data_IF_508416003043
#
_entry.id   IF_508416003043
#
_cell.length_a   1.000
_cell.length_b   1.000
_cell.length_c   1.000
_cell.angle_alpha   90.00
_cell.angle_beta   90.00
_cell.angle_gamma   90.00
#
_symmetry.space_group_name_H-M   'P 1'
#
loop_
_entity.id
_entity.type
_entity.pdbx_description
1 polymer ?
#
# COMPACT_ATOMS: atom_id res chain seq x y z
N UNK A 1 26.50 2.57 14.60
CA UNK A 1 26.50 2.73 12.90
C UNK A 1 25.09 3.86 12.89
N UNK A 2 24.95 5.08 12.22
CA UNK A 2 24.25 6.06 12.52
C UNK A 2 22.94 5.75 11.13
N UNK A 3 21.70 5.32 11.87
CA UNK A 3 20.84 4.94 10.78
C UNK A 3 20.11 6.51 9.94
N UNK A 4 19.52 6.16 9.17
CA UNK A 4 19.70 7.31 7.86
C UNK A 4 18.01 7.14 7.76
N UNK A 5 17.09 8.38 8.16
CA UNK A 5 15.49 8.38 7.88
C UNK A 5 15.18 10.37 7.15
N UNK A 6 14.20 9.69 6.15
CA UNK A 6 13.97 10.77 5.23
C UNK A 6 13.35 11.82 5.72
N UNK A 7 13.30 12.97 6.39
CA UNK A 7 12.43 14.00 6.50
C UNK A 7 11.76 14.76 5.63
N UNK A 8 10.54 15.35 5.60
CA UNK A 8 9.63 15.75 5.07
C UNK A 8 10.07 16.85 4.00
N UNK A 9 11.63 17.35 3.60
CA UNK A 9 12.66 18.00 3.15
C UNK A 9 13.46 16.98 2.12
N UNK A 10 13.00 15.64 2.10
CA UNK A 10 13.53 14.59 1.10
C UNK A 10 15.25 14.51 2.19
N UNK A 11 15.65 15.31 3.29
CA UNK A 11 16.93 14.96 3.67
C UNK A 11 17.11 13.65 4.96
N UNK A 12 18.58 12.98 4.66
CA UNK A 12 18.64 12.35 5.83
C UNK A 12 18.98 13.00 6.86
N UNK A 13 17.95 12.29 7.85
CA UNK A 13 18.17 13.07 9.40
C UNK A 13 19.15 11.60 9.62
N UNK A 14 20.24 11.81 10.22
CA UNK A 14 21.49 11.14 11.06
C UNK A 14 21.28 11.41 12.41
N UNK A 15 20.11 10.03 12.75
CA UNK A 15 19.53 9.41 14.30
C UNK A 15 21.20 9.59 14.55
N UNK A 16 22.02 10.60 16.13
CA UNK A 16 22.86 10.01 16.83
C UNK A 16 22.97 10.10 18.42
N UNK A 17 21.85 10.60 18.95
CA UNK A 17 21.65 10.84 20.07
C UNK A 17 19.94 10.10 20.95
N UNK A 18 19.65 9.65 21.42
CA UNK A 18 18.49 9.87 21.97
C UNK A 18 17.31 10.97 21.62
N UNK A 19 18.25 12.49 22.01
CA UNK A 19 17.35 13.22 22.03
C UNK A 19 17.27 13.67 20.30
N UNK A 20 17.97 12.81 19.37
CA UNK A 20 17.65 13.14 17.91
C UNK A 20 16.27 11.98 17.70
N UNK A 21 16.47 10.71 17.93
CA UNK A 21 15.17 9.79 18.09
C UNK A 21 14.09 10.57 18.87
N UNK A 22 13.60 11.24 19.98
CA UNK A 22 13.01 11.39 20.70
C UNK A 22 12.12 12.77 19.61
N UNK A 23 12.85 13.57 19.17
CA UNK A 23 12.32 14.51 18.51
C UNK A 23 11.54 14.03 16.90
N UNK A 24 12.13 12.95 16.23
CA UNK A 24 11.67 12.01 15.05
C UNK A 24 10.85 11.97 15.60
N UNK A 25 10.17 10.59 16.59
CA UNK A 25 9.43 9.97 17.64
C UNK A 25 8.02 10.81 17.78
N UNK A 26 8.37 11.88 18.07
CA UNK A 26 6.91 13.17 18.36
C UNK A 26 6.78 13.62 17.28
N UNK A 27 7.34 14.04 16.58
CA UNK A 27 6.87 14.59 15.49
C UNK A 27 6.07 13.51 13.94
N UNK A 28 6.86 12.21 14.29
CA UNK A 28 6.18 11.04 13.44
C UNK A 28 4.71 10.77 14.39
N UNK A 29 4.61 10.48 15.61
CA UNK A 29 3.59 10.23 16.51
C UNK A 29 3.02 11.44 16.54
N UNK A 30 3.05 12.83 16.18
CA UNK A 30 1.88 13.47 16.21
C UNK A 30 1.63 13.47 14.44
N UNK A 31 1.95 13.28 13.27
CA UNK A 31 1.44 13.47 12.12
C UNK A 31 0.32 12.11 11.79
N UNK A 32 0.87 10.97 12.71
CA UNK A 32 0.07 9.89 12.57
C UNK A 32 -1.20 9.91 13.27
N UNK A 33 -1.26 10.33 14.37
CA UNK A 33 -2.56 10.67 15.46
C UNK A 33 -3.09 11.76 14.64
N UNK A 34 -3.04 12.38 13.67
CA UNK A 34 -3.13 13.60 12.74
C UNK A 34 -4.47 12.94 11.64
N UNK A 35 -3.49 11.96 10.96
CA UNK A 35 -3.92 11.22 9.93
C UNK A 35 -4.84 9.79 10.27
N UNK A 36 -4.63 9.82 11.42
CA UNK A 36 -5.70 8.75 11.65
C UNK A 36 -7.24 9.22 12.07
N UNK A 37 -6.81 9.99 12.46
CA UNK A 37 -7.89 10.84 13.27
C UNK A 37 -9.00 11.36 12.32
N UNK A 38 -7.84 12.45 10.99
CA UNK A 38 -8.88 13.01 10.24
C UNK A 38 -9.23 11.41 9.13
N UNK A 39 -8.82 9.99 9.47
CA UNK A 39 -9.67 9.31 8.50
C UNK A 39 -10.38 8.37 9.13
N UNK A 40 -10.57 8.67 10.52
CA UNK A 40 -11.95 8.10 11.27
C UNK A 40 -12.66 9.10 11.00
N UNK A 41 -12.44 10.08 11.29
CA UNK A 41 -14.16 11.41 11.10
C UNK A 41 -14.35 11.48 10.05
N UNK A 42 -13.70 10.88 8.31
CA UNK A 42 -14.64 10.44 7.44
C UNK A 42 -15.17 9.74 7.41
N UNK A 43 -14.81 8.38 7.83
CA UNK A 43 -15.38 7.19 8.26
C UNK A 43 -16.47 7.43 8.96
N UNK A 44 -16.95 8.52 9.97
CA UNK A 44 -17.86 8.63 10.91
C UNK A 44 -18.87 9.36 10.24
N UNK A 45 -18.68 10.33 9.32
CA UNK A 45 -19.71 11.00 8.84
C UNK A 45 -20.17 11.05 7.48
N UNK A 46 -19.17 10.09 6.59
CA UNK A 46 -19.41 9.47 5.11
C UNK A 46 -19.56 8.02 5.14
N UNK A 47 -19.23 7.42 5.98
CA UNK A 47 -19.19 5.97 5.96
C UNK A 47 -20.15 5.44 4.57
N UNK A 48 -21.17 5.53 4.79
CA UNK A 48 -22.64 5.70 3.71
C UNK A 48 -22.67 5.89 2.79
N UNK A 49 -21.99 7.09 2.18
CA UNK A 49 -21.86 7.69 1.18
C UNK A 49 -20.30 7.27 0.39
N UNK A 50 -20.10 6.88 0.96
CA UNK A 50 -18.44 6.12 -0.12
C UNK A 50 -18.64 5.34 -0.31
N UNK A 51 -17.79 4.82 -1.35
CA UNK A 51 -17.90 3.18 -2.24
C UNK A 51 -17.21 2.62 -1.34
N UNK A 52 -17.59 1.52 -1.21
CA UNK A 52 -17.23 0.37 -0.27
C UNK A 52 -15.65 -0.18 -0.09
N UNK A 53 -14.94 0.14 -1.71
CA UNK A 53 -13.05 0.14 -1.81
C UNK A 53 -12.57 1.60 -1.03
N UNK A 54 -13.61 2.54 -0.72
CA UNK A 54 -12.86 4.01 -0.70
C UNK A 54 -13.15 3.80 1.29
N UNK A 55 -14.23 3.45 1.72
CA UNK A 55 -14.30 3.15 3.30
C UNK A 55 -13.83 2.06 3.97
N UNK A 56 -13.07 0.42 2.73
CA UNK A 56 -12.31 -0.22 2.98
C UNK A 56 -10.93 0.28 2.86
N UNK A 57 -10.26 1.30 2.27
CA UNK A 57 -9.13 2.15 2.28
C UNK A 57 -8.95 2.73 3.52
N UNK A 58 -9.72 3.14 4.14
CA UNK A 58 -9.94 4.63 4.95
C UNK A 58 -10.06 3.58 6.19
N UNK A 59 -10.44 2.30 6.34
CA UNK A 59 -10.86 1.65 7.63
C UNK A 59 -9.14 0.81 7.79
N UNK A 60 -8.84 0.70 6.42
CA UNK A 60 -7.47 -0.35 6.69
C UNK A 60 -6.33 1.09 7.27
N UNK A 61 -6.15 2.12 6.63
CA UNK A 61 -5.29 2.70 6.97
C UNK A 61 -5.46 3.24 8.27
N UNK A 62 -6.90 3.72 8.71
CA UNK A 62 -6.81 4.40 10.21
C UNK A 62 -6.75 3.02 11.23
N UNK A 63 -6.79 2.25 11.02
CA UNK A 63 -6.70 0.63 11.60
C UNK A 63 -4.92 0.40 11.75
N UNK A 64 -4.62 0.28 11.10
CA UNK A 64 -3.05 0.17 10.84
C UNK A 64 -2.27 1.74 11.79
N UNK A 65 -2.62 2.77 11.16
CA UNK A 65 -2.23 3.47 11.83
C UNK A 65 -2.67 3.72 13.83
N UNK A 66 -3.42 3.83 13.83
CA UNK A 66 -4.12 3.37 15.19
C UNK A 66 -3.30 2.04 16.04
N UNK A 67 -3.58 1.00 15.17
CA UNK A 67 -2.45 -0.24 15.84
C UNK A 67 -1.08 -0.07 16.17
N UNK A 68 -0.67 1.09 15.57
CA UNK A 68 0.79 1.37 15.37
C UNK A 68 1.22 2.14 16.72
N UNK A 69 0.19 3.19 16.50
CA UNK A 69 0.14 4.07 17.66
C UNK A 69 -0.13 3.80 19.65
N UNK A 70 -1.08 2.47 19.35
CA UNK A 70 -1.08 1.66 20.65
C UNK A 70 -0.17 0.96 20.84
N UNK A 71 0.41 0.19 20.10
CA UNK A 71 1.35 -0.95 20.13
C UNK A 71 3.07 -0.91 20.08
N UNK A 72 3.32 0.02 19.37
CA UNK A 72 4.59 0.83 18.55
C UNK A 72 5.01 1.78 19.29
N UNK A 73 4.18 2.93 19.31
CA UNK A 73 4.61 4.13 19.54
C UNK A 73 4.82 3.98 21.30
N UNK A 74 3.83 3.25 22.19
CA UNK A 74 4.25 3.58 23.29
C UNK A 74 5.72 2.63 24.02
N UNK A 75 6.03 1.28 23.63
CA UNK A 75 7.11 0.59 23.03
C UNK A 75 8.50 1.42 23.34
N UNK A 76 8.73 2.45 22.06
CA UNK A 76 9.49 3.28 21.89
C UNK A 76 9.89 4.02 22.56
N UNK A 77 8.32 4.70 23.42
CA UNK A 77 8.86 5.38 24.61
C UNK A 77 9.21 5.34 25.74
N UNK A 78 8.85 4.33 25.90
CA UNK A 78 9.91 3.20 27.00
C UNK A 78 10.78 3.48 27.23
N UNK A 79 11.52 2.87 25.75
CA UNK A 79 12.86 2.74 25.23
C UNK A 79 13.48 4.21 25.35
N UNK A 80 13.21 5.33 24.80
CA UNK A 80 13.53 6.73 25.11
C UNK A 80 13.63 6.97 26.31
N UNK A 81 12.43 6.84 27.06
CA UNK A 81 12.57 7.15 28.60
C UNK A 81 13.91 6.51 29.27
N UNK A 82 14.01 5.34 28.97
CA UNK A 82 15.60 4.70 29.77
C UNK A 82 16.38 5.31 29.01
N UNK A 83 16.97 5.33 27.79
CA UNK A 83 18.29 6.07 27.27
C UNK A 83 18.52 7.58 27.75
N UNK A 84 17.22 8.41 27.89
CA UNK A 84 17.20 9.35 28.03
C UNK A 84 17.69 9.95 29.51
N UNK A 85 16.82 9.23 30.63
CA UNK A 85 16.91 9.33 31.95
C UNK A 85 17.15 7.82 32.87
N UNK A 86 18.63 6.94 32.43
CA UNK A 86 19.58 6.10 32.85
C UNK A 86 18.87 5.97 34.33
N UNK A 87 18.95 4.73 35.10
CA UNK A 87 18.60 4.54 36.38
C UNK A 87 19.78 4.03 37.25
N UNK A 88 20.21 4.52 38.12
CA UNK A 88 21.99 3.98 38.52
C UNK A 88 21.38 2.61 39.08
N UNK A 89 21.91 1.74 38.34
CA UNK A 89 22.14 0.49 38.93
C UNK A 89 20.88 -0.45 38.06
N UNK A 90 20.37 -0.08 36.77
CA UNK A 90 19.77 -0.73 36.31
C UNK A 90 21.05 -1.46 35.63
N UNK A 91 20.18 -2.90 35.07
CA UNK A 91 21.13 -3.88 34.54
C UNK A 91 20.79 -3.74 32.82
N UNK A 92 19.68 -3.18 32.58
CA UNK A 92 19.87 -2.97 31.24
C UNK A 92 19.32 -2.00 30.28
N UNK A 93 19.89 -0.96 30.70
CA UNK A 93 19.77 0.23 30.46
C UNK A 93 19.98 0.37 28.53
N UNK A 94 18.78 1.20 28.50
CA UNK A 94 18.73 1.36 26.91
C UNK A 94 19.91 1.57 26.29
N UNK A 95 20.32 1.43 24.95
CA UNK A 95 21.04 1.86 24.26
C UNK A 95 20.79 2.23 23.12
N UNK A 96 22.01 3.56 22.73
CA UNK A 96 21.42 3.73 21.16
C UNK A 96 21.48 2.91 20.23
N UNK A 97 22.21 1.60 20.03
CA UNK A 97 21.75 0.61 19.03
C UNK A 97 20.30 -0.62 19.41
N UNK A 98 19.64 0.00 20.57
CA UNK A 98 17.99 -0.45 20.93
C UNK A 98 17.32 0.52 20.79
N UNK A 99 17.33 1.97 20.55
CA UNK A 99 17.06 2.99 19.62
C UNK A 99 16.70 2.28 18.46
N UNK A 100 18.01 2.54 17.63
CA UNK A 100 17.87 2.23 16.02
C UNK A 100 17.34 1.04 15.57
N UNK A 101 18.01 -0.15 16.36
CA UNK A 101 17.53 -1.31 15.69
C UNK A 101 15.53 -1.64 16.24
N UNK A 102 14.75 -0.97 16.67
CA UNK A 102 13.27 -0.77 17.15
C UNK A 102 13.04 0.30 16.56
N UNK A 103 13.93 1.26 15.97
CA UNK A 103 12.94 2.21 15.07
C UNK A 103 13.46 1.72 13.63
N UNK A 104 14.24 0.96 12.99
CA UNK A 104 14.38 0.42 12.02
C UNK A 104 12.31 -0.33 11.49
N UNK A 105 12.01 -0.94 12.86
CA UNK A 105 11.18 -1.90 12.71
C UNK A 105 10.14 -1.26 12.40
N UNK A 106 9.61 0.03 13.42
CA UNK A 106 8.71 1.05 13.32
C UNK A 106 8.81 2.21 12.06
N UNK A 107 10.19 2.39 11.52
CA UNK A 107 9.98 2.60 10.11
C UNK A 107 9.76 2.10 9.14
N UNK A 108 9.61 0.84 9.11
CA UNK A 108 9.25 0.00 8.28
C UNK A 108 7.58 0.05 8.03
N UNK A 109 7.36 -0.42 9.22
CA UNK A 109 5.86 -0.22 9.42
C UNK A 109 4.96 0.86 9.16
N UNK A 110 5.87 2.42 9.47
CA UNK A 110 5.49 3.94 8.76
C UNK A 110 5.39 4.15 7.18
N UNK A 111 6.29 3.35 7.16
CA UNK A 111 6.35 3.45 5.18
C UNK A 111 4.91 2.83 4.95
N UNK A 112 4.47 1.50 5.28
CA UNK A 112 3.14 0.41 4.91
C UNK A 112 2.46 1.83 5.31
N UNK A 113 2.39 2.22 6.59
CA UNK A 113 0.95 3.17 6.73
C UNK A 113 0.84 4.53 5.90
N UNK A 114 2.37 4.89 5.47
CA UNK A 114 2.37 6.09 4.08
C UNK A 114 1.63 5.29 3.11
N UNK A 115 2.14 4.59 2.34
CA UNK A 115 1.43 3.80 1.52
C UNK A 115 0.11 3.49 1.43
N UNK A 116 -0.67 3.61 2.52
CA UNK A 116 -2.07 3.60 2.86
C UNK A 116 -2.94 4.65 2.84
N UNK A 117 -2.07 5.31 3.71
CA UNK A 117 -2.65 6.91 3.17
C UNK A 117 -2.32 7.30 2.18
N UNK A 118 -1.39 7.00 1.40
CA UNK A 118 -1.14 7.61 0.15
C UNK A 118 -2.50 7.03 -1.26
N UNK A 119 -2.84 5.88 -1.10
CA UNK A 119 -4.03 5.22 -1.81
C UNK A 119 -5.25 6.39 -1.28
N UNK A 120 -5.73 6.32 0.03
CA UNK A 120 -6.36 7.53 0.36
C UNK A 120 -6.61 8.73 -0.19
N UNK A 121 -5.36 9.07 -0.16
CA UNK A 121 -5.28 10.55 -0.80
C UNK A 121 -5.68 10.62 -1.95
N UNK A 122 -4.93 9.88 -2.81
CA UNK A 122 -5.63 9.57 -4.49
C UNK A 122 -6.95 9.55 -4.67
N UNK A 123 -7.47 8.38 -3.84
CA UNK A 123 -8.99 8.31 -3.86
C UNK A 123 -9.73 10.05 -3.61
N UNK A 124 -9.06 10.68 -2.52
CA UNK A 124 -9.86 11.65 -2.14
C UNK A 124 -9.56 12.19 -3.15
N UNK A 125 -8.56 13.02 -3.67
CA UNK A 125 -8.22 13.84 -5.07
C UNK A 125 -9.26 13.32 -6.72
N UNK A 126 -9.80 11.91 -6.46
CA UNK A 126 -10.34 11.19 -7.22
C UNK A 126 -12.07 11.44 -7.18
N UNK A 127 -12.87 12.45 -6.44
CA UNK A 127 -13.87 12.06 -5.74
C UNK A 127 -14.58 10.53 -4.95
N UNK A 128 -13.20 9.75 -4.57
CA UNK A 128 -13.65 8.46 -3.46
C UNK A 128 -14.02 7.46 -5.16
N UNK A 129 -13.59 7.92 -6.27
CA UNK A 129 -13.52 6.89 -7.71
C UNK A 129 -12.38 6.09 -7.73
N UNK A 130 -12.44 4.64 -8.02
CA UNK A 130 -11.28 3.88 -8.05
C UNK A 130 -10.57 4.73 -9.45
N UNK A 131 -8.97 4.62 -9.33
CA UNK A 131 -8.20 5.01 -10.45
C UNK A 131 -8.92 3.94 -11.96
N UNK A 132 -9.64 4.82 -12.61
CA UNK A 132 -10.05 3.85 -13.80
C UNK A 132 -8.37 3.97 -14.67
N UNK A 133 -7.60 2.88 -14.28
CA UNK A 133 -6.84 2.44 -15.40
C UNK A 133 -7.44 1.85 -16.19
N UNK A 134 -7.49 2.76 -17.49
CA UNK A 134 -8.38 2.63 -18.98
C UNK A 134 -7.94 1.20 -19.74
N UNK A 135 -8.68 0.46 -19.06
CA UNK A 135 -8.32 -1.15 -20.10
C UNK A 135 -9.66 -1.67 -19.31
N UNK A 136 -11.16 -1.18 -19.82
CA UNK A 136 -12.24 -1.90 -20.05
C UNK A 136 -13.22 -1.03 -19.98
N UNK A 137 -13.13 0.24 -21.52
CA UNK A 137 -14.10 0.89 -21.69
C UNK A 137 -14.55 0.72 -23.65
N UNK A 138 -15.00 -0.59 -23.37
CA UNK A 138 -15.57 -1.12 -25.24
C UNK A 138 -17.08 -0.15 -24.66
N UNK A 139 -17.46 0.45 -25.30
CA UNK A 139 -19.13 1.01 -25.19
C UNK A 139 -19.98 0.33 -25.43
N UNK A 140 -20.70 -0.14 -24.83
CA UNK A 140 -21.74 -1.12 -25.02
C UNK A 140 -22.65 0.03 -25.10
N UNK A 141 -23.01 0.28 -26.80
CA UNK A 141 -24.32 1.17 -27.21
C UNK A 141 -25.77 0.85 -26.65
N UNK A 142 -26.51 1.88 -25.89
CA UNK A 142 -27.78 1.34 -25.87
C UNK A 142 -28.64 0.96 -27.10
N UNK A 143 -29.43 0.24 -26.88
CA UNK A 143 -30.60 0.58 -27.45
C UNK A 143 -32.16 0.06 -27.05
N UNK A 144 -33.24 0.26 -27.56
CA UNK A 144 -34.24 0.75 -26.10
C UNK A 144 -35.12 -0.25 -26.47
N UNK A 145 -36.30 -1.21 -25.66
CA UNK A 145 -37.57 -1.26 -24.96
C UNK A 145 -38.59 -1.42 -26.20
N UNK A 146 -40.15 -2.52 -25.20
CA UNK A 146 -41.17 -2.98 -25.24
C UNK A 146 -41.24 -4.09 -26.13
N UNK A 147 -41.86 -5.36 -25.26
CA UNK A 147 -43.22 -5.77 -25.17
C UNK A 147 -43.50 -6.90 -24.68
N UNK A 148 -44.56 -7.20 -23.98
CA UNK A 148 -44.83 -7.90 -22.57
C UNK A 148 -45.57 -8.95 -22.37
N UNK A 149 -45.39 -10.25 -21.06
CA UNK A 149 -46.84 -11.22 -20.55
C UNK A 149 -46.73 -12.64 -21.01
N UNK A 150 -47.62 -13.36 -20.61
CA UNK A 150 -47.22 -14.58 -19.26
C UNK A 150 -47.95 -15.25 -18.74
N UNK A 151 -47.68 -15.67 -17.59
CA UNK A 151 -48.33 -17.18 -16.84
C UNK A 151 -48.29 -18.47 -17.17
N UNK A 152 -47.75 -19.64 -16.39
CA UNK A 152 -48.35 -19.88 -14.72
C UNK A 152 -47.73 -21.84 -14.90
N UNK A 153 -47.16 -22.19 -13.90
CA UNK A 153 -48.08 -22.80 -12.60
C UNK A 153 -47.26 -23.51 -11.41
N UNK A 154 -48.13 -23.56 -10.33
CA UNK A 154 -47.17 -24.58 -9.22
C UNK A 154 -47.53 -25.61 -8.64
N UNK A 155 -47.10 -26.47 -7.54
CA UNK A 155 -46.52 -27.43 -7.34
C UNK A 155 -46.99 -28.60 -7.14
N UNK A 156 -46.75 -30.11 -6.22
CA UNK A 156 -46.23 -30.13 -5.35
C UNK A 156 -45.67 -31.39 -4.86
N UNK A 157 -44.87 -30.78 -3.25
CA UNK A 157 -44.71 -32.01 -1.98
C UNK A 157 -43.64 -33.38 -2.27
N UNK A 158 -43.02 -33.47 -0.95
CA UNK A 158 -42.98 -34.48 -0.50
C UNK A 158 -42.49 -35.92 -0.90
N UNK A 159 -40.48 -36.41 -0.15
CA UNK A 159 -41.00 -37.56 0.48
C UNK A 159 -39.54 -37.20 0.89
N UNK A 160 -38.83 -37.11 1.92
CA UNK A 160 -38.20 -38.14 3.00
C UNK A 160 -37.47 -39.46 2.57
N UNK A 161 -35.84 -39.70 2.67
CA UNK A 161 -35.37 -39.52 4.11
C UNK A 161 -33.50 -40.15 4.04
N UNK A 162 -33.13 -40.10 4.88
CA UNK A 162 -32.11 -40.55 5.76
C UNK A 162 -30.81 -40.74 4.72
N UNK A 163 -29.29 -41.20 5.56
CA UNK A 163 -28.59 -40.46 6.26
C UNK A 163 -27.60 -41.12 6.77
N UNK A 164 -25.90 -40.50 6.17
CA UNK A 164 -24.70 -41.12 6.49
C UNK A 164 -23.38 -40.77 6.53
N UNK A 165 -22.57 -40.66 7.81
CA UNK A 165 -21.71 -40.08 7.53
C UNK A 165 -20.58 -40.32 7.06
N UNK A 166 -19.75 -39.11 6.56
CA UNK A 166 -18.02 -39.84 6.69
C UNK A 166 -17.00 -39.81 5.90
N UNK A 167 -16.24 -39.27 5.71
CA UNK A 167 -14.29 -38.91 5.70
C UNK A 167 -14.17 -38.79 3.79
N UNK A 168 -13.53 -37.44 3.82
CA UNK A 168 -12.37 -37.09 3.78
C UNK A 168 -12.19 -36.97 1.63
N UNK A 169 -11.68 -35.77 1.18
CA UNK A 169 -10.40 -35.49 0.40
C UNK A 169 -10.48 -34.69 -1.16
N UNK A 170 -9.53 -33.52 -1.01
CA UNK A 170 -9.35 -32.91 -2.02
C UNK A 170 -9.98 -32.24 -3.00
N UNK A 171 -9.95 -30.46 -2.89
CA UNK A 171 -9.63 -29.96 -4.66
C UNK A 171 -9.53 -28.31 -3.83
N UNK A 172 -8.24 -27.72 -3.52
CA UNK A 172 -8.17 -26.54 -3.85
C UNK A 172 -6.85 -25.84 -4.66
N UNK A 173 -6.12 -27.16 -5.16
CA UNK A 173 -5.26 -27.04 -5.41
C UNK A 173 -5.03 -26.81 -7.31
N UNK A 174 -6.17 -26.80 -7.68
CA UNK A 174 -6.27 -26.21 -9.75
C UNK A 174 -6.20 -24.40 -9.94
N UNK A 175 -6.70 -24.15 -8.96
CA UNK A 175 -6.91 -22.54 -9.06
C UNK A 175 -5.82 -21.85 -8.59
N UNK A 176 -4.80 -22.26 -7.62
CA UNK A 176 -3.69 -21.09 -7.61
C UNK A 176 -2.55 -21.17 -8.54
N UNK A 177 -2.76 -22.43 -9.20
CA UNK A 177 -1.31 -22.75 -10.34
C UNK A 177 -1.66 -22.10 -11.32
N UNK A 178 -3.01 -21.98 -11.94
CA UNK A 178 -3.44 -21.17 -13.06
C UNK A 178 -3.36 -19.72 -12.48
N UNK A 179 -3.48 -19.16 -11.35
CA UNK A 179 -3.54 -17.63 -11.08
C UNK A 179 -1.55 -17.22 -11.16
N UNK A 180 -1.20 -18.36 -11.03
CA UNK A 180 0.39 -18.13 -10.93
C UNK A 180 0.96 -18.46 -11.95
N UNK A 181 0.48 -19.02 -12.90
CA UNK A 181 1.00 -18.98 -14.04
C UNK A 181 0.46 -17.72 -15.05
N UNK A 182 -0.58 -17.54 -14.89
CA UNK A 182 -0.60 -16.05 -15.53
C UNK A 182 -0.49 -14.69 -14.88
N UNK A 183 0.36 -14.77 -13.74
CA UNK A 183 0.76 -13.73 -13.02
C UNK A 183 2.41 -14.30 -13.61
N UNK A 184 3.30 -14.75 -13.99
CA UNK A 184 4.46 -15.52 -14.21
C UNK A 184 4.18 -15.15 -15.81
N UNK A 185 3.24 -15.07 -16.97
CA UNK A 185 3.26 -14.63 -17.80
C UNK A 185 3.15 -12.98 -18.21
N UNK A 186 2.16 -12.71 -16.88
CA UNK A 186 1.83 -10.98 -17.44
C UNK A 186 3.49 -10.45 -17.07
N UNK A 187 4.14 -11.14 -15.91
CA UNK A 187 5.59 -10.54 -15.66
C UNK A 187 6.75 -10.66 -16.68
N UNK A 188 6.74 -11.73 -17.51
CA UNK A 188 7.51 -11.80 -18.87
C UNK A 188 7.40 -11.05 -19.61
N UNK A 189 6.07 -10.87 -19.78
CA UNK A 189 5.42 -9.79 -21.30
C UNK A 189 5.87 -8.65 -20.46
N UNK A 190 5.67 -7.68 -19.47
CA UNK A 190 5.93 -6.72 -18.97
C UNK A 190 7.42 -6.46 -18.42
N UNK A 191 8.56 -7.64 -18.24
CA UNK A 191 9.79 -7.38 -18.39
C UNK A 191 10.81 -7.18 -19.77
N UNK A 192 10.14 -8.06 -20.71
CA UNK A 192 10.60 -7.65 -22.22
C UNK A 192 10.04 -6.15 -22.76
N UNK A 193 8.95 -5.80 -22.72
CA UNK A 193 7.90 -4.66 -22.86
C UNK A 193 9.43 -3.71 -22.24
N UNK A 194 9.83 -3.66 -21.39
CA UNK A 194 10.85 -2.63 -20.54
C UNK A 194 11.87 -2.80 -21.20
N UNK A 195 12.37 -3.79 -21.46
CA UNK A 195 13.55 -4.17 -22.13
C UNK A 195 13.69 -3.96 -23.37
N UNK A 196 12.50 -3.10 -24.32
CA UNK A 196 12.12 -2.84 -26.01
C UNK A 196 12.82 -1.61 -25.22
N UNK A 197 11.44 -0.99 -24.32
CA UNK A 197 11.50 0.34 -24.52
C UNK A 197 12.55 0.78 -23.95
N UNK A 198 13.26 0.43 -23.12
CA UNK A 198 14.82 0.78 -22.77
C UNK A 198 15.74 0.72 -24.12
N UNK A 199 16.11 -0.47 -25.01
CA UNK A 199 16.62 -0.61 -26.18
C UNK A 199 16.21 0.80 -27.31
N UNK A 200 15.14 1.03 -27.80
CA UNK A 200 14.74 2.13 -28.51
C UNK A 200 15.16 3.61 -27.73
N UNK A 201 15.06 3.66 -26.45
CA UNK A 201 15.22 5.02 -25.45
C UNK A 201 17.18 4.61 -26.23
N UNK A 202 17.76 3.52 -25.82
CA UNK A 202 19.27 3.73 -26.07
C UNK A 202 19.34 4.38 -27.55
N UNK A 203 18.46 3.54 -28.26
CA UNK A 203 18.59 3.89 -30.13
C UNK A 203 18.57 5.26 -30.07
N UNK A 204 17.70 5.65 -29.73
CA UNK A 204 17.01 7.32 -29.80
C UNK A 204 18.22 8.44 -29.25
N UNK A 205 18.99 7.46 -28.18
CA UNK A 205 20.39 8.30 -27.42
C UNK A 205 21.06 8.45 -28.57
N UNK A 206 21.41 7.51 -29.02
CA UNK A 206 22.81 7.31 -29.77
C UNK A 206 22.61 7.75 -31.18
N UNK A 207 21.15 7.97 -31.52
CA UNK A 207 21.17 8.38 -32.36
C UNK A 207 20.89 10.32 -32.64
N UNK A 208 20.63 10.54 -31.27
CA UNK A 208 20.68 12.16 -31.00
C UNK A 208 21.91 12.31 -30.74
N UNK A 209 23.00 11.27 -30.71
CA UNK A 209 24.39 11.73 -30.11
C UNK A 209 25.12 11.70 -31.42
N UNK A 210 24.88 11.09 -32.61
CA UNK A 210 25.33 10.88 -33.69
C UNK A 210 25.33 11.88 -34.32
N UNK A 211 24.00 12.65 -34.82
CA UNK A 211 23.94 14.30 -34.78
C UNK A 211 25.01 15.66 -34.53
N UNK A 212 25.27 15.74 -33.95
CA UNK A 212 26.64 16.58 -32.71
C UNK A 212 27.92 16.15 -33.33
N UNK A 213 28.77 15.10 -34.40
CA UNK A 213 29.95 14.87 -35.27
C UNK A 213 30.05 15.40 -36.22
N UNK A 214 28.83 15.74 -37.30
CA UNK A 214 29.10 16.08 -38.38
C UNK A 214 29.20 17.41 -38.95
N UNK A 215 29.16 18.32 -38.24
CA UNK A 215 29.14 19.53 -38.45
C UNK A 215 30.33 20.20 -37.79
N UNK A 216 31.53 19.62 -37.90
CA UNK A 216 33.12 19.84 -37.63
C UNK A 216 34.30 19.57 -38.28
N UNK A 217 34.18 19.97 -39.75
CA UNK A 217 35.16 20.20 -40.46
C UNK A 217 35.31 20.76 -41.18
N UNK A 218 35.48 22.08 -41.61
CA UNK A 218 35.75 23.39 -42.66
C UNK A 218 36.60 24.50 -42.14
N UNK A 219 37.89 24.06 -42.12
CA UNK A 219 38.77 25.28 -41.81
C UNK A 219 40.19 24.57 -42.43
N UNK A 220 40.74 25.73 -43.89
CA UNK A 220 41.82 25.25 -44.42
C UNK A 220 41.90 24.38 -45.86
#
# INVERSE_FOLDING_TARGET
MAERVLNENKTIVELRTGEDYQKVFDKTRAILEKRAKEAIEILDKQENELPEHAAGALRSAAGNATLLLKKKMPRFAELLAKNLNPIEGDTQPATLDDLAGYWALVSMELDDVEGLFAEVDELRKNGWQKATTSVDQLPIQSSPEHGPQPLATKPPVSSRMVKSRGAVAAAPAANNEAKKAAEAKRKRELAEAIRKQKERMLQEKNASGECVQSAGRFIC
#
